data_IF_419497418422
#
_entry.id   IF_419497418422
#
_cell.length_a   1.000
_cell.length_b   1.000
_cell.length_c   1.000
_cell.angle_alpha   90.00
_cell.angle_beta   90.00
_cell.angle_gamma   90.00
#
_symmetry.space_group_name_H-M   'P 1'
#
loop_
_entity.id
_entity.type
_entity.pdbx_description
1 polymer ?
#
# COMPACT_ATOMS: atom_id res chain seq x y z
N UNK A 1 -19.36 -0.34 15.64
CA UNK A 1 -18.89 -1.82 15.18
C UNK A 1 -17.87 -1.41 15.45
N UNK A 2 -16.90 -1.79 16.38
CA UNK A 2 -16.04 -1.37 17.23
C UNK A 2 -14.70 -2.58 16.60
N UNK A 3 -13.78 -1.37 15.65
CA UNK A 3 -12.88 -2.32 15.13
C UNK A 3 -11.47 -1.89 16.42
N UNK A 4 -10.95 -3.39 16.77
CA UNK A 4 -10.24 -3.42 17.94
C UNK A 4 -8.87 -3.90 16.81
N UNK A 5 -7.99 -2.27 16.66
CA UNK A 5 -6.34 -3.23 16.06
C UNK A 5 -5.86 -3.82 17.19
N UNK A 6 -5.62 -4.89 16.94
CA UNK A 6 -4.68 -5.66 18.00
C UNK A 6 -3.57 -5.86 17.08
N UNK A 7 -2.18 -5.14 17.57
CA UNK A 7 -0.70 -5.44 17.20
C UNK A 7 -0.77 -6.70 17.29
N UNK A 8 0.51 -6.75 16.13
CA UNK A 8 1.23 -8.09 15.87
C UNK A 8 0.90 -9.44 16.02
N UNK A 9 2.14 -9.92 14.60
CA UNK A 9 1.99 -11.46 14.16
C UNK A 9 0.22 -12.35 13.59
N UNK A 10 0.05 -12.01 12.39
CA UNK A 10 0.01 -13.69 11.38
C UNK A 10 -0.25 -12.43 10.52
N UNK A 11 0.21 -13.64 9.53
CA UNK A 11 -0.29 -13.55 7.93
C UNK A 11 -1.57 -14.34 8.62
N UNK A 12 -3.02 -13.36 8.61
CA UNK A 12 -3.84 -13.86 8.73
C UNK A 12 -4.28 -14.44 7.63
N UNK A 13 -4.85 -15.55 7.04
CA UNK A 13 -5.38 -16.57 6.43
C UNK A 13 -6.56 -15.63 5.76
N UNK A 14 -7.33 -15.75 4.63
CA UNK A 14 -8.51 -14.55 4.02
C UNK A 14 -9.93 -15.50 4.74
N UNK A 15 -9.41 -16.53 5.77
CA UNK A 15 -11.15 -17.01 6.32
C UNK A 15 -11.66 -18.29 4.87
N UNK A 16 -11.78 -19.59 5.76
CA UNK A 16 -11.83 -20.68 4.74
C UNK A 16 -13.41 -20.48 4.31
N UNK A 17 -14.42 -19.48 5.34
CA UNK A 17 -15.84 -18.61 4.97
C UNK A 17 -15.71 -18.32 3.81
N UNK A 18 -14.91 -17.61 3.52
CA UNK A 18 -14.75 -17.10 2.52
C UNK A 18 -14.88 -17.28 0.76
N UNK A 19 -14.50 -18.88 1.22
CA UNK A 19 -14.05 -19.78 -0.27
C UNK A 19 -15.66 -20.55 -0.47
N UNK A 20 -16.38 -19.45 -0.77
CA UNK A 20 -18.01 -20.35 -1.24
C UNK A 20 -18.50 -19.34 -2.89
N UNK A 21 -19.48 -20.18 -3.06
CA UNK A 21 -20.20 -18.99 -4.31
C UNK A 21 -20.63 -17.53 -3.91
N UNK A 22 -20.43 -16.94 -5.02
CA UNK A 22 -19.82 -15.51 -4.40
C UNK A 22 -18.72 -14.93 -4.11
N UNK A 23 -17.48 -15.98 -3.68
CA UNK A 23 -16.38 -15.61 -2.51
C UNK A 23 -15.57 -15.58 -3.60
N UNK A 24 -14.24 -16.14 -3.07
CA UNK A 24 -13.26 -16.13 -3.36
C UNK A 24 -12.91 -17.62 -4.57
N UNK A 25 -12.22 -17.34 -5.73
CA UNK A 25 -11.92 -18.49 -6.12
C UNK A 25 -10.35 -19.71 -5.58
N UNK A 26 -11.02 -20.97 -5.28
CA UNK A 26 -9.81 -21.70 -4.66
C UNK A 26 -9.12 -22.33 -5.61
N UNK A 27 -7.68 -21.55 -5.74
CA UNK A 27 -6.62 -21.70 -6.94
C UNK A 27 -5.18 -22.89 -6.04
N UNK A 28 -4.95 -23.62 -6.83
CA UNK A 28 -3.87 -24.75 -6.47
C UNK A 28 -2.47 -24.30 -7.06
N UNK A 29 -1.38 -24.97 -6.98
CA UNK A 29 -0.72 -24.41 -7.64
C UNK A 29 -0.60 -25.85 -8.56
N UNK A 30 0.08 -25.26 -9.89
CA UNK A 30 -0.36 -25.81 -11.20
C UNK A 30 -1.63 -25.67 -11.50
N UNK A 31 -2.85 -24.86 -11.54
CA UNK A 31 -3.85 -24.83 -12.01
C UNK A 31 -3.82 -23.78 -12.99
N UNK A 32 -4.30 -24.26 -14.16
CA UNK A 32 -4.35 -23.66 -15.29
C UNK A 32 -5.41 -22.48 -15.64
N UNK A 33 -5.11 -21.59 -16.21
CA UNK A 33 -6.36 -20.11 -16.74
C UNK A 33 -5.86 -19.70 -18.39
N UNK A 34 -7.03 -19.58 -18.93
CA UNK A 34 -6.73 -18.74 -20.06
C UNK A 34 -6.36 -20.06 -21.18
N UNK A 35 -7.07 -21.15 -21.12
CA UNK A 35 -6.53 -22.71 -22.14
C UNK A 35 -5.42 -22.73 -21.66
N UNK A 36 -5.06 -22.88 -20.62
CA UNK A 36 -3.56 -23.37 -20.37
C UNK A 36 -2.41 -22.49 -20.22
N UNK A 37 -2.57 -21.21 -20.91
CA UNK A 37 -1.72 -20.09 -20.83
C UNK A 37 -0.63 -19.36 -19.50
N UNK A 38 -2.07 -19.54 -18.53
CA UNK A 38 -1.67 -18.70 -16.96
C UNK A 38 -1.27 -20.07 -16.28
N UNK A 39 -0.33 -20.13 -15.20
CA UNK A 39 -0.10 -21.69 -14.74
C UNK A 39 0.37 -20.72 -13.38
N UNK A 40 -0.36 -21.45 -12.42
CA UNK A 40 -0.67 -20.72 -10.63
C UNK A 40 1.01 -21.05 -10.17
N UNK A 41 1.63 -20.79 -10.23
CA UNK A 41 2.54 -20.91 -9.02
C UNK A 41 2.88 -20.87 -7.37
N UNK A 42 2.46 -19.78 -6.96
CA UNK A 42 2.23 -19.30 -5.56
C UNK A 42 1.60 -18.38 -5.62
N UNK A 43 1.07 -17.83 -4.25
CA UNK A 43 0.21 -16.96 -3.82
C UNK A 43 1.02 -15.81 -3.04
N UNK A 44 0.79 -14.50 -4.01
CA UNK A 44 1.75 -13.30 -3.66
C UNK A 44 0.89 -12.58 -2.79
N UNK A 45 -0.76 -13.09 -2.50
CA UNK A 45 -1.41 -12.13 -1.61
C UNK A 45 -2.73 -11.93 -1.35
N UNK A 46 -3.67 -11.21 -0.92
CA UNK A 46 -5.24 -11.45 -1.16
C UNK A 46 -5.40 -10.26 -0.39
N UNK A 47 -6.72 -9.57 -0.81
CA UNK A 47 -7.61 -8.49 -0.12
C UNK A 47 -8.70 -9.00 0.39
N UNK A 48 -9.28 -7.81 0.25
CA UNK A 48 -10.97 -7.68 0.55
C UNK A 48 -11.42 -8.52 -0.11
N UNK A 49 -11.12 -7.58 -1.80
CA UNK A 49 -11.90 -8.70 -3.06
C UNK A 49 -11.96 -9.30 -4.08
N UNK A 50 -9.84 -9.73 -3.78
CA UNK A 50 -9.49 -10.79 -4.48
C UNK A 50 -8.57 -11.46 -3.83
N UNK A 51 -7.78 -12.55 -4.65
CA UNK A 51 -6.68 -13.41 -4.28
C UNK A 51 -5.48 -13.09 -5.52
N UNK A 52 -4.31 -13.04 -5.29
CA UNK A 52 -3.63 -12.25 -6.34
C UNK A 52 -2.40 -13.81 -6.51
N UNK A 53 -1.90 -14.18 -7.11
CA UNK A 53 -1.18 -15.33 -7.46
C UNK A 53 0.26 -15.24 -8.65
N UNK A 54 1.13 -15.41 -7.99
CA UNK A 54 2.99 -16.00 -9.62
C UNK A 54 1.57 -16.78 -10.21
N UNK A 55 1.86 -16.43 -11.51
CA UNK A 55 1.36 -17.42 -12.24
C UNK A 55 3.09 -17.42 -13.54
N UNK A 56 2.91 -18.03 -14.56
CA UNK A 56 4.25 -18.51 -15.57
C UNK A 56 2.93 -18.25 -16.85
N UNK A 57 3.04 -17.29 -17.96
CA UNK A 57 2.64 -17.30 -18.89
C UNK A 57 3.42 -18.45 -19.91
N UNK A 58 2.92 -19.52 -20.68
CA UNK A 58 3.88 -20.33 -21.50
C UNK A 58 4.07 -19.53 -22.69
N UNK A 59 2.94 -18.53 -23.21
CA UNK A 59 3.10 -18.28 -24.61
C UNK A 59 4.76 -17.09 -24.95
N UNK A 60 4.90 -16.15 -23.06
CA UNK A 60 5.63 -15.35 -23.22
C UNK A 60 7.08 -15.97 -22.64
N UNK A 61 6.88 -16.76 -22.26
CA UNK A 61 7.64 -17.41 -21.08
C UNK A 61 8.35 -16.52 -19.81
N UNK A 62 7.22 -16.02 -19.31
CA UNK A 62 7.42 -14.67 -18.09
C UNK A 62 6.59 -15.14 -17.29
N UNK A 63 6.94 -14.79 -16.00
CA UNK A 63 6.32 -14.54 -14.91
C UNK A 63 5.43 -13.59 -14.70
N UNK A 64 4.29 -13.47 -14.39
CA UNK A 64 3.09 -12.71 -14.28
C UNK A 64 2.76 -13.03 -13.22
N UNK A 65 1.91 -11.75 -12.75
CA UNK A 65 0.95 -11.34 -11.74
C UNK A 65 -0.12 -11.61 -12.17
N UNK A 66 -1.08 -12.91 -11.55
CA UNK A 66 -2.85 -13.49 -11.82
C UNK A 66 -3.84 -12.62 -10.38
N UNK A 67 -4.65 -11.54 -10.62
CA UNK A 67 -5.35 -11.21 -9.60
C UNK A 67 -6.69 -11.68 -9.94
N UNK A 68 -7.44 -12.50 -9.24
CA UNK A 68 -8.71 -13.23 -9.35
C UNK A 68 -9.79 -12.51 -8.08
N UNK A 69 -10.71 -11.79 -9.07
CA UNK A 69 -11.64 -10.89 -8.21
C UNK A 69 -12.50 -12.43 -7.40
N UNK A 70 -13.36 -11.69 -6.80
CA UNK A 70 -14.81 -12.46 -6.15
C UNK A 70 -15.47 -12.93 -7.40
N UNK A 71 -16.49 -13.63 -7.12
CA UNK A 71 -17.39 -13.82 -8.27
C UNK A 71 -18.89 -13.16 -7.91
N UNK A 72 -19.58 -12.87 -7.08
CA UNK A 72 -20.60 -12.05 -6.53
C UNK A 72 -20.79 -11.51 -7.35
N UNK A 73 -22.12 -10.81 -7.60
CA UNK A 73 -22.25 -9.89 -8.98
C UNK A 73 -22.17 -8.59 -8.35
N UNK A 74 -22.27 -8.36 -7.65
CA UNK A 74 -21.67 -7.00 -6.36
C UNK A 74 -20.06 -6.63 -6.57
N UNK A 75 -19.84 -7.75 -7.22
CA UNK A 75 -18.28 -6.77 -7.30
C UNK A 75 -17.93 -6.89 -9.01
N UNK A 76 -18.87 -7.34 -9.78
CA UNK A 76 -18.19 -7.26 -11.29
C UNK A 76 -18.19 -6.11 -11.52
N UNK A 77 -19.13 -5.09 -11.34
CA UNK A 77 -19.00 -3.54 -11.45
C UNK A 77 -17.20 -3.07 -10.87
N UNK A 78 -17.10 -3.16 -9.93
CA UNK A 78 -15.91 -2.76 -9.69
C UNK A 78 -14.79 -2.84 -9.98
N UNK A 79 -14.71 -4.78 -10.24
CA UNK A 79 -13.69 -5.11 -11.17
C UNK A 79 -13.31 -4.63 -12.79
N UNK A 80 -14.88 -4.91 -13.53
CA UNK A 80 -14.70 -3.80 -14.63
C UNK A 80 -14.10 -2.24 -14.63
N UNK A 81 -14.69 -1.70 -13.69
CA UNK A 81 -13.85 -0.38 -13.48
C UNK A 81 -12.50 -0.35 -13.11
N UNK A 82 -11.97 -1.18 -12.77
CA UNK A 82 -10.50 -1.37 -12.03
C UNK A 82 -9.96 -1.83 -13.52
N UNK A 83 -10.34 -3.01 -14.57
CA UNK A 83 -9.92 -3.34 -15.78
C UNK A 83 -9.74 -1.73 -16.73
N UNK A 84 -11.01 -1.22 -16.37
CA UNK A 84 -10.71 0.08 -17.54
C UNK A 84 -9.93 0.86 -17.37
N UNK A 85 -9.53 1.10 -15.83
CA UNK A 85 -8.30 2.04 -15.52
C UNK A 85 -7.03 1.67 -15.79
N UNK A 86 -7.03 0.32 -15.43
CA UNK A 86 -5.49 -0.56 -15.91
C UNK A 86 -5.42 -0.83 -17.28
N UNK A 87 -6.67 -0.72 -17.95
CA UNK A 87 -6.33 -0.17 -19.40
C UNK A 87 -5.99 1.04 -20.21
N UNK A 88 -6.78 1.82 -19.64
CA UNK A 88 -6.22 3.72 -19.80
C UNK A 88 -4.66 3.48 -19.58
N UNK A 89 -4.45 3.15 -18.73
CA UNK A 89 -2.95 3.30 -18.00
C UNK A 89 -2.23 2.72 -18.75
N UNK A 90 -2.28 1.65 -18.99
CA UNK A 90 -1.43 0.69 -19.98
C UNK A 90 -1.61 1.54 -21.32
N UNK A 91 -2.83 1.66 -22.11
CA UNK A 91 -2.40 2.15 -23.35
C UNK A 91 -1.66 3.79 -23.27
N UNK A 92 -1.93 4.43 -22.27
CA UNK A 92 -0.72 5.83 -22.45
C UNK A 92 0.19 5.69 -22.12
N UNK A 93 1.05 4.38 -22.03
CA UNK A 93 2.29 4.53 -21.43
C UNK A 93 2.58 3.21 -21.86
N UNK A 94 2.59 2.91 -23.64
CA UNK A 94 3.42 1.69 -24.24
C UNK A 94 5.03 1.26 -23.98
N UNK A 95 5.69 2.35 -23.44
CA UNK A 95 6.99 2.05 -23.27
C UNK A 95 6.88 1.54 -21.85
N UNK A 96 6.30 1.60 -20.62
CA UNK A 96 5.96 1.39 -19.42
C UNK A 96 7.01 2.01 -18.27
N UNK A 97 7.15 2.90 -19.03
CA UNK A 97 8.35 4.43 -18.11
C UNK A 97 7.48 5.05 -17.28
N UNK A 98 6.69 4.78 -16.76
CA UNK A 98 5.67 6.09 -16.20
C UNK A 98 5.76 5.53 -14.45
N UNK A 99 6.66 4.25 -13.91
CA UNK A 99 6.27 3.81 -12.50
C UNK A 99 4.71 3.94 -12.29
N UNK A 100 4.05 3.14 -12.76
CA UNK A 100 2.98 2.23 -12.97
C UNK A 100 2.59 1.16 -13.44
N UNK A 101 1.87 -0.01 -12.62
CA UNK A 101 1.76 -1.73 -13.31
C UNK A 101 0.66 -1.10 -14.41
N UNK A 102 1.33 -2.17 -15.23
CA UNK A 102 1.12 -3.40 -16.16
C UNK A 102 -0.28 -3.71 -16.62
N UNK A 103 -1.11 -3.60 -16.99
CA UNK A 103 -2.84 -5.01 -17.46
C UNK A 103 -2.18 -5.69 -18.50
N UNK A 104 -1.68 -6.77 -18.52
CA UNK A 104 -1.22 -7.59 -20.24
C UNK A 104 -2.38 -7.65 -20.74
N UNK A 105 -3.17 -8.29 -19.78
CA UNK A 105 -4.79 -8.76 -20.17
C UNK A 105 -5.45 -9.08 -19.18
N UNK A 106 -6.92 -9.35 -19.43
CA UNK A 106 -7.84 -9.40 -18.48
C UNK A 106 -8.90 -10.65 -19.46
N UNK A 107 -9.35 -11.47 -18.49
CA UNK A 107 -10.12 -12.44 -18.87
C UNK A 107 -11.54 -12.76 -17.81
N UNK A 108 -12.49 -13.72 -18.26
CA UNK A 108 -13.33 -14.12 -17.38
C UNK A 108 -12.71 -15.59 -16.95
N UNK A 109 -12.68 -16.41 -15.94
CA UNK A 109 -12.58 -17.60 -15.47
C UNK A 109 -14.19 -18.33 -14.43
N UNK A 110 -14.56 -19.41 -15.08
CA UNK A 110 -15.48 -19.91 -14.45
C UNK A 110 -14.88 -20.84 -13.35
N UNK A 111 -15.13 -20.94 -12.13
CA UNK A 111 -14.73 -21.91 -11.11
C UNK A 111 -16.39 -22.31 -10.62
N UNK A 112 -15.57 -23.16 -9.62
CA UNK A 112 -16.99 -23.79 -8.80
C UNK A 112 -17.53 -22.72 -7.59
N UNK A 113 -17.18 -21.27 -7.49
CA UNK A 113 -17.63 -20.00 -6.72
C UNK A 113 -18.32 -19.36 -7.55
N UNK A 114 -18.38 -19.87 -9.05
CA UNK A 114 -19.27 -18.59 -10.01
C UNK A 114 -17.72 -18.53 -11.30
N UNK A 115 -18.54 -17.20 -12.02
CA UNK A 115 -17.70 -16.84 -12.18
C UNK A 115 -16.52 -15.67 -11.93
N UNK A 116 -15.35 -15.24 -12.11
CA UNK A 116 -14.05 -14.56 -11.56
C UNK A 116 -14.03 -13.57 -13.02
N UNK A 117 -13.44 -12.50 -12.37
CA UNK A 117 -12.74 -11.59 -13.47
C UNK A 117 -11.73 -11.60 -12.45
N UNK A 118 -10.59 -12.18 -13.79
CA UNK A 118 -9.22 -12.23 -13.60
C UNK A 118 -8.10 -11.29 -14.43
N UNK A 119 -7.83 -10.18 -13.81
CA UNK A 119 -6.71 -9.61 -14.38
C UNK A 119 -4.78 -10.17 -14.54
N UNK A 120 -4.01 -10.07 -15.70
CA UNK A 120 -3.28 -10.58 -15.80
C UNK A 120 -2.15 -9.63 -15.49
N UNK A 121 -1.13 -9.00 -14.68
CA UNK A 121 -0.30 -8.16 -14.49
C UNK A 121 0.76 -8.19 -14.18
N UNK A 122 1.58 -7.14 -14.91
CA UNK A 122 3.22 -7.65 -15.12
C UNK A 122 3.62 -8.40 -13.39
N UNK A 123 4.42 -8.78 -13.69
CA UNK A 123 5.16 -9.24 -11.77
C UNK A 123 5.59 -8.30 -11.23
N UNK A 124 5.63 -7.50 -10.17
CA UNK A 124 6.58 -7.09 -9.54
C UNK A 124 7.13 -7.58 -8.28
N UNK A 125 8.20 -7.41 -7.24
CA UNK A 125 7.97 -7.01 -6.48
C UNK A 125 7.23 -7.05 -4.88
N UNK A 126 8.59 -6.89 -4.10
CA UNK A 126 7.65 -6.60 -2.82
C UNK A 126 7.20 -5.33 -2.54
N UNK A 127 5.56 -5.37 -2.03
CA UNK A 127 5.08 -3.69 -1.31
C UNK A 127 6.60 -3.04 -0.41
N UNK A 128 6.49 -1.46 -0.46
CA UNK A 128 7.26 -1.18 0.42
C UNK A 128 6.77 -1.10 1.81
N UNK A 129 5.56 -1.79 2.34
CA UNK A 129 5.59 -1.98 3.65
C UNK A 129 6.54 -3.09 4.64
N UNK A 130 6.60 -4.32 3.44
CA UNK A 130 7.66 -5.21 3.57
C UNK A 130 9.12 -4.68 3.49
N UNK A 131 9.53 -3.53 3.23
CA UNK A 131 10.85 -3.06 2.58
C UNK A 131 10.78 -2.45 4.43
N UNK A 132 10.15 -1.37 4.80
CA UNK A 132 9.69 -0.51 6.10
C UNK A 132 9.90 -2.34 6.92
N UNK A 133 9.38 -2.88 7.02
CA UNK A 133 9.43 -3.81 7.84
C UNK A 133 10.87 -4.85 7.81
N UNK A 134 11.17 -4.97 6.78
CA UNK A 134 12.00 -5.55 6.55
C UNK A 134 13.84 -4.88 7.63
N UNK A 135 13.56 -3.32 7.41
CA UNK A 135 14.36 -2.73 8.04
C UNK A 135 13.87 -2.35 9.35
N UNK A 136 13.28 -3.03 9.91
CA UNK A 136 12.63 -3.31 11.28
C UNK A 136 12.09 -1.44 11.87
N UNK A 137 11.52 -0.93 10.91
CA UNK A 137 10.86 0.66 11.37
C UNK A 137 11.50 1.40 11.75
N UNK A 138 13.18 1.33 11.00
CA UNK A 138 13.89 2.35 11.35
C UNK A 138 14.21 3.45 10.53
N UNK A 139 13.54 3.69 9.49
CA UNK A 139 13.33 4.50 8.36
C UNK A 139 14.58 3.97 7.33
N UNK A 140 14.52 4.45 6.31
CA UNK A 140 15.36 4.14 4.93
C UNK A 140 16.32 5.08 5.28
N UNK A 141 17.87 5.40 4.51
CA UNK A 141 18.72 6.24 4.13
C UNK A 141 17.99 6.92 3.50
N UNK A 142 18.08 8.25 3.06
CA UNK A 142 17.71 9.41 2.45
C UNK A 142 17.80 9.30 1.25
N UNK A 143 18.75 8.95 0.56
CA UNK A 143 19.03 8.31 -0.84
C UNK A 143 17.92 7.20 -1.47
N UNK A 144 17.70 6.51 -0.61
CA UNK A 144 16.89 5.57 -1.32
C UNK A 144 15.05 5.90 -0.71
N UNK A 145 14.71 6.69 0.27
CA UNK A 145 13.24 7.52 0.00
C UNK A 145 13.52 8.58 -0.97
N UNK A 146 14.54 9.22 -1.42
CA UNK A 146 14.77 10.41 -2.46
C UNK A 146 14.07 9.38 -4.07
N UNK A 147 14.92 8.11 -4.15
CA UNK A 147 14.82 7.54 -5.15
C UNK A 147 13.33 6.66 -5.43
N UNK A 148 12.52 6.61 -4.47
CA UNK A 148 11.38 5.58 -4.07
C UNK A 148 10.25 6.89 -4.82
N UNK A 149 10.60 8.06 -3.47
CA UNK A 149 9.70 9.45 -3.84
C UNK A 149 9.83 9.67 -5.81
N UNK A 150 11.00 10.01 -5.82
CA UNK A 150 11.13 10.10 -7.50
C UNK A 150 10.13 8.96 -8.43
N UNK A 151 10.34 7.58 -8.68
CA UNK A 151 9.37 6.99 -8.91
C UNK A 151 7.72 7.00 -8.49
N UNK A 152 7.45 7.29 -7.37
CA UNK A 152 6.06 7.92 -7.01
C UNK A 152 5.09 8.65 -7.21
N UNK A 153 6.12 10.08 -7.67
CA UNK A 153 6.03 11.51 -8.39
C UNK A 153 6.21 11.08 -9.72
N UNK A 154 6.68 10.34 -10.18
CA UNK A 154 6.71 10.19 -11.86
C UNK A 154 5.52 9.25 -12.15
N UNK A 155 4.84 8.46 -11.43
CA UNK A 155 3.65 7.36 -11.74
C UNK A 155 2.67 9.20 -11.09
N UNK A 156 2.29 9.50 -10.41
CA UNK A 156 1.15 10.32 -10.41
C UNK A 156 0.97 11.69 -11.05
N UNK A 157 2.49 12.05 -11.55
CA UNK A 157 2.50 13.04 -12.66
C UNK A 157 1.42 12.34 -14.52
N UNK A 158 1.62 11.28 -14.06
CA UNK A 158 1.64 10.18 -15.25
C UNK A 158 -0.32 10.49 -15.30
N UNK A 159 -0.49 9.85 -13.71
CA UNK A 159 -2.13 9.56 -13.51
C UNK A 159 -2.97 10.45 -13.35
N UNK A 160 -2.44 11.99 -12.94
CA UNK A 160 -2.82 13.19 -12.67
C UNK A 160 -3.26 13.81 -14.14
N UNK A 161 -1.94 14.25 -15.05
CA UNK A 161 -2.05 15.00 -15.78
C UNK A 161 -2.33 14.44 -17.31
N UNK A 162 -2.01 13.26 -17.71
CA UNK A 162 -1.88 12.43 -18.45
C UNK A 162 -3.37 11.54 -19.01
N UNK A 163 -3.87 11.38 -17.80
CA UNK A 163 -5.28 10.21 -17.79
C UNK A 163 -6.53 11.50 -16.85
N UNK A 164 -5.92 12.56 -16.18
CA UNK A 164 -7.41 12.52 -15.42
C UNK A 164 -7.91 11.60 -14.39
N UNK A 165 -6.90 10.89 -13.39
CA UNK A 165 -7.48 10.11 -12.67
C UNK A 165 -6.51 10.04 -11.56
N UNK A 166 -6.96 9.95 -9.92
CA UNK A 166 -6.74 10.01 -8.77
C UNK A 166 -6.74 8.56 -8.20
N UNK A 167 -5.74 8.36 -8.07
CA UNK A 167 -5.63 6.71 -7.25
C UNK A 167 -6.42 6.62 -5.86
N UNK A 168 -6.23 7.70 -5.07
CA UNK A 168 -7.48 7.73 -3.63
C UNK A 168 -7.14 6.87 -2.93
N UNK A 169 -5.87 5.96 -2.45
CA UNK A 169 -5.77 5.05 -2.03
C UNK A 169 -4.08 4.57 -1.81
N UNK A 170 -3.26 5.60 -2.01
CA UNK A 170 -1.45 5.42 -2.24
C UNK A 170 -1.11 5.64 -0.72
N UNK A 171 -0.20 4.26 -0.71
CA UNK A 171 0.01 3.74 0.82
C UNK A 171 1.33 2.86 0.44
N UNK A 172 2.56 2.54 1.64
CA UNK A 172 3.36 1.71 1.04
C UNK A 172 2.87 0.13 0.77
N UNK A 173 1.74 -0.10 0.94
CA UNK A 173 1.01 -1.56 0.85
C UNK A 173 0.56 -1.08 -1.11
N UNK A 174 0.26 -0.61 -1.46
CA UNK A 174 0.18 -0.11 -2.80
C UNK A 174 1.23 0.62 -3.66
N UNK A 175 2.65 0.37 -3.56
CA UNK A 175 3.85 0.84 -3.71
C UNK A 175 4.62 -0.39 -3.96
N UNK A 176 4.97 -1.11 -5.16
CA UNK A 176 6.03 -2.57 -5.47
C UNK A 176 7.10 -2.22 -5.92
N UNK A 177 8.35 -2.55 -5.77
CA UNK A 177 9.73 -2.94 -6.33
C UNK A 177 9.52 -3.69 -7.22
N UNK A 178 10.42 -3.07 -8.49
CA UNK A 178 10.51 -4.10 -9.52
C UNK A 178 11.02 -5.28 -8.88
N UNK A 179 11.62 -5.52 -7.62
CA UNK A 179 12.43 -7.12 -7.52
C UNK A 179 11.56 -7.43 -6.75
N UNK A 180 11.74 -8.77 -5.70
CA UNK A 180 11.77 -9.15 -4.30
C UNK A 180 13.01 -8.18 -3.68
N UNK A 181 13.07 -7.96 -2.26
CA UNK A 181 13.70 -7.24 -1.37
C UNK A 181 14.88 -8.67 -1.12
N UNK A 182 14.38 -10.10 -1.16
CA UNK A 182 15.22 -11.43 -1.50
C UNK A 182 15.38 -11.88 -2.30
N UNK A 183 16.58 -11.71 -3.19
CA UNK A 183 17.02 -12.07 -4.97
C UNK A 183 16.73 -13.83 -4.82
N UNK A 184 16.57 -14.73 -3.78
CA UNK A 184 16.54 -15.90 -3.71
C UNK A 184 15.03 -16.30 -3.89
N UNK A 185 13.97 -15.20 -3.51
CA UNK A 185 12.76 -15.32 -3.57
C UNK A 185 12.08 -14.76 -5.19
N UNK A 186 12.73 -14.05 -5.73
CA UNK A 186 12.74 -13.03 -6.79
C UNK A 186 12.07 -14.51 -7.73
N UNK A 187 11.28 -14.93 -8.65
CA UNK A 187 11.59 -15.84 -9.87
C UNK A 187 12.18 -15.20 -10.87
N UNK A 188 12.50 -13.97 -10.92
CA UNK A 188 13.23 -13.89 -12.82
C UNK A 188 14.86 -14.15 -11.73
N UNK A 189 15.63 -13.56 -10.92
CA UNK A 189 16.42 -12.96 -10.53
C UNK A 189 17.61 -14.49 -9.87
N UNK A 190 15.94 -15.61 -9.37
CA UNK A 190 16.85 -16.53 -9.15
C UNK A 190 16.83 -17.97 -10.22
N UNK A 191 16.18 -17.54 -11.41
CA UNK A 191 15.83 -18.57 -12.43
C UNK A 191 15.03 -19.29 -12.27
N UNK A 192 13.95 -19.25 -11.21
CA UNK A 192 12.85 -19.96 -10.85
C UNK A 192 12.44 -21.28 -12.26
N UNK A 193 12.52 -22.21 -11.89
CA UNK A 193 11.95 -23.08 -12.62
C UNK A 193 10.67 -23.08 -12.36
N UNK A 194 9.70 -22.80 -13.62
CA UNK A 194 8.24 -23.22 -13.35
C UNK A 194 7.57 -24.16 -13.31
N UNK A 195 6.67 -24.74 -12.15
CA UNK A 195 6.20 -25.67 -11.72
C UNK A 195 4.42 -26.01 -12.76
N UNK A 196 5.07 -26.69 -14.07
CA UNK A 196 4.12 -26.98 -15.24
C UNK A 196 3.01 -27.50 -14.98
N UNK A 197 3.55 -28.89 -14.14
CA UNK A 197 2.37 -29.95 -13.88
C UNK A 197 2.10 -30.39 -11.91
N UNK A 198 0.59 -30.57 -11.99
CA UNK A 198 0.67 -30.91 -10.41
C UNK A 198 1.47 -32.35 -9.55
N UNK A 199 2.26 -31.81 -8.59
CA UNK A 199 2.92 -32.80 -8.34
C UNK A 199 2.15 -34.24 -8.06
N UNK A 200 2.77 -35.18 -8.86
CA UNK A 200 2.22 -36.58 -8.51
C UNK A 200 1.68 -37.26 -6.90
N UNK A 201 0.72 -37.27 -6.58
CA UNK A 201 0.59 -37.71 -5.39
C UNK A 201 -0.13 -37.34 -4.05
N UNK A 202 -0.93 -36.43 -4.52
CA UNK A 202 -2.36 -36.01 -3.56
C UNK A 202 -3.81 -36.51 -3.93
N UNK A 203 -4.06 -37.66 -3.35
CA UNK A 203 -5.40 -38.50 -3.07
C UNK A 203 -6.47 -37.49 -2.86
N UNK A 204 -7.35 -37.41 -3.75
CA UNK A 204 -8.73 -36.10 -3.71
C UNK A 204 -9.32 -36.29 -1.96
N UNK A 205 -9.36 -35.17 -2.01
CA UNK A 205 -10.34 -35.04 -0.30
C UNK A 205 -9.87 -34.86 1.04
N UNK A 206 -8.91 -35.59 1.47
CA UNK A 206 -7.79 -35.61 2.78
C UNK A 206 -6.63 -35.01 2.84
N UNK A 207 -6.06 -34.34 1.72
CA UNK A 207 -4.93 -33.70 1.98
C UNK A 207 -4.82 -32.58 2.40
N UNK A 208 -5.69 -31.62 1.92
CA UNK A 208 -5.77 -30.22 2.34
C UNK A 208 -5.75 -30.11 3.89
N UNK A 209 -6.39 -31.32 4.69
CA UNK A 209 -6.30 -31.29 6.28
C UNK A 209 -4.94 -31.76 6.58
N UNK A 210 -4.56 -32.53 6.39
CA UNK A 210 -2.90 -32.86 6.45
C UNK A 210 -2.11 -31.80 6.51
N UNK A 211 -1.87 -30.88 5.41
CA UNK A 211 -1.46 -29.47 5.36
C UNK A 211 -1.44 -28.48 5.85
N UNK A 212 -2.87 -28.39 6.10
CA UNK A 212 -3.38 -27.58 7.31
C UNK A 212 -2.65 -28.19 8.63
N UNK A 213 -2.92 -29.27 9.29
CA UNK A 213 -2.71 -29.94 10.62
C UNK A 213 -0.97 -29.65 10.52
N UNK A 214 -0.08 -30.00 9.53
CA UNK A 214 1.11 -29.94 9.17
C UNK A 214 1.63 -27.95 9.81
N UNK A 215 1.00 -27.16 9.53
CA UNK A 215 0.76 -25.75 9.33
C UNK A 215 0.46 -25.33 10.67
N UNK A 216 -0.59 -26.09 11.28
CA UNK A 216 -0.73 -25.65 12.50
C UNK A 216 -0.20 -26.66 13.72
N UNK A 217 0.67 -27.85 13.26
CA UNK A 217 1.68 -27.74 14.05
C UNK A 217 3.03 -27.34 14.18
N UNK A 218 2.92 -26.63 13.33
CA UNK A 218 4.54 -25.71 12.88
C UNK A 218 3.92 -24.53 13.47
N UNK A 219 2.89 -23.93 13.29
CA UNK A 219 2.41 -22.98 14.39
C UNK A 219 2.80 -23.13 15.80
N UNK A 220 2.16 -24.08 16.22
CA UNK A 220 1.83 -24.86 17.77
C UNK A 220 3.49 -24.73 18.08
N UNK A 221 4.42 -25.83 16.86
CA UNK A 221 5.53 -25.45 17.46
C UNK A 221 6.55 -24.58 17.76
N UNK A 222 6.42 -23.34 16.65
CA UNK A 222 6.81 -22.12 16.88
C UNK A 222 6.41 -20.96 18.46
N UNK A 223 4.91 -21.06 18.00
CA UNK A 223 4.49 -20.66 19.50
C UNK A 223 4.98 -21.40 20.74
N UNK A 224 4.81 -22.84 20.52
CA UNK A 224 5.49 -23.45 22.09
C UNK A 224 7.13 -23.12 22.08
N UNK A 225 7.55 -22.65 21.21
CA UNK A 225 9.35 -22.51 21.24
C UNK A 225 9.15 -21.12 21.92
N UNK A 226 7.91 -20.09 21.45
CA UNK A 226 8.08 -18.52 21.89
C UNK A 226 7.81 -18.80 23.24
N UNK A 227 7.23 -19.62 23.47
CA UNK A 227 6.86 -20.13 25.10
C UNK A 227 7.84 -20.21 26.41
N UNK A 228 8.36 -21.61 25.42
CA UNK A 228 9.91 -21.69 25.83
C UNK A 228 11.13 -20.68 26.25
N UNK A 229 10.83 -19.86 25.36
CA UNK A 229 11.90 -19.26 25.23
C UNK A 229 11.40 -17.97 26.35
N UNK A 230 10.20 -18.14 27.02
CA UNK A 230 9.70 -16.98 27.91
C UNK A 230 10.59 -17.44 29.33
N UNK A 231 10.68 -18.76 29.37
CA UNK A 231 10.94 -19.30 30.78
C UNK A 231 12.53 -19.99 31.13
N UNK A 232 13.12 -19.46 29.70
CA UNK A 232 14.65 -19.61 30.26
C UNK A 232 15.50 -18.36 29.43
N UNK A 233 16.02 -17.39 30.40
CA UNK A 233 16.82 -16.50 30.13
C UNK A 233 17.92 -16.89 28.67
N UNK A 234 17.82 -16.93 28.11
CA UNK A 234 18.65 -16.96 26.92
C UNK A 234 18.57 -15.71 25.74
N UNK A 235 20.25 -15.14 25.91
CA UNK A 235 20.02 -13.82 24.61
C UNK A 235 19.71 -14.39 23.55
N UNK A 236 18.69 -14.26 22.80
CA UNK A 236 18.40 -14.39 21.25
C UNK A 236 19.82 -14.34 20.71
N UNK A 237 20.41 -14.96 19.94
CA UNK A 237 21.38 -14.33 19.20
C UNK A 237 20.84 -13.20 18.28
N UNK A 238 21.77 -11.98 17.75
CA UNK A 238 21.49 -10.80 17.27
C UNK A 238 20.85 -12.00 15.69
N UNK A 239 19.96 -11.68 15.34
CA UNK A 239 19.73 -11.41 13.86
C UNK A 239 20.77 -11.13 12.96
N UNK A 240 21.14 -11.39 12.30
CA UNK A 240 22.42 -11.04 11.17
C UNK A 240 22.09 -9.66 10.82
N UNK A 241 22.73 -8.16 11.10
CA UNK A 241 22.16 -6.98 10.25
C UNK A 241 22.16 -7.66 8.83
N UNK A 242 20.53 -7.08 9.05
CA UNK A 242 19.86 -6.93 7.23
C UNK A 242 20.16 -6.30 6.25
N UNK A 243 21.28 -6.27 5.66
CA UNK A 243 21.60 -5.41 4.70
C UNK A 243 20.73 -4.71 3.59
N UNK A 244 20.65 -3.61 3.25
CA UNK A 244 20.06 -2.93 2.30
C UNK A 244 20.60 -2.36 0.93
N UNK A 245 21.90 -3.33 1.14
CA UNK A 245 22.53 -3.28 0.31
C UNK A 245 22.10 -4.01 -1.02
N UNK A 246 22.38 -3.32 -2.08
CA UNK A 246 22.06 -4.35 -3.72
C UNK A 246 20.30 -4.78 -3.51
N UNK A 247 19.68 -4.12 -3.00
CA UNK A 247 18.28 -3.58 -3.07
C UNK A 247 17.73 -2.58 -4.34
N UNK A 248 17.25 -2.86 -5.12
CA UNK A 248 17.17 -2.13 -6.26
C UNK A 248 15.58 -1.22 -5.73
N UNK A 249 15.48 0.05 -5.92
CA UNK A 249 14.44 0.77 -4.95
C UNK A 249 13.55 1.38 -6.69
N UNK A 250 13.57 1.44 -7.29
CA UNK A 250 12.99 1.34 -8.31
C UNK A 250 11.44 0.48 -7.89
N UNK A 251 10.21 1.12 -8.26
CA UNK A 251 8.93 0.88 -7.97
C UNK A 251 8.34 1.25 -8.54
N UNK A 252 6.78 0.93 -8.69
CA UNK A 252 5.89 0.99 -9.61
C UNK A 252 4.08 1.39 -8.52
N UNK A 253 3.64 2.08 -8.75
CA UNK A 253 2.20 2.06 -7.99
C UNK A 253 1.43 1.12 -8.74
N UNK A 254 0.84 1.09 -7.74
CA UNK A 254 -0.12 -0.43 -8.08
C UNK A 254 -1.66 -0.40 -7.58
N UNK A 255 -2.65 -1.09 -7.70
CA UNK A 255 -3.97 -1.72 -6.68
C UNK A 255 -4.72 -0.33 -7.06
N UNK A 256 -5.71 -0.10 -8.77
CA UNK A 256 -6.21 0.94 -8.82
C UNK A 256 -8.12 0.80 -8.58
N UNK A 257 -8.37 -0.65 -7.50
CA UNK A 257 -9.73 -0.35 -7.64
C UNK A 257 -10.42 0.38 -6.73
N UNK A 258 -9.82 1.37 -5.83
CA UNK A 258 -10.57 2.59 -5.53
C UNK A 258 -10.43 3.71 -6.61
N UNK A 259 -9.26 3.86 -7.03
CA UNK A 259 -9.02 4.65 -8.45
C UNK A 259 -10.09 5.36 -9.27
N UNK A 260 -10.45 6.56 -9.56
CA UNK A 260 -11.78 7.30 -10.63
C UNK A 260 -11.20 8.37 -11.02
N UNK A 261 -11.85 8.54 -12.18
CA UNK A 261 -11.90 10.28 -12.80
C UNK A 261 -11.68 11.58 -12.44
N UNK A 262 -11.20 12.44 -12.27
CA UNK A 262 -11.74 13.49 -11.68
C UNK A 262 -13.05 13.91 -11.94
N UNK A 263 -13.55 13.51 -13.38
CA UNK A 263 -14.78 13.57 -13.87
C UNK A 263 -16.22 12.41 -13.32
N UNK A 264 -15.82 11.70 -12.37
CA UNK A 264 -16.37 10.28 -12.49
C UNK A 264 -15.95 10.49 -10.78
N UNK A 265 -16.19 11.29 -10.15
CA UNK A 265 -16.04 10.95 -8.28
C UNK A 265 -17.42 9.72 -8.08
N UNK A 266 -17.30 8.54 -7.39
CA UNK A 266 -18.09 7.13 -7.09
C UNK A 266 -18.23 7.39 -5.59
N UNK A 267 -17.06 8.15 -4.70
CA UNK A 267 -16.96 7.75 -3.49
C UNK A 267 -16.46 8.91 -2.59
N UNK A 268 -17.73 9.09 -1.32
CA UNK A 268 -16.48 10.71 -1.04
C UNK A 268 -16.10 10.16 0.26
N UNK A 269 -15.73 9.08 0.76
CA UNK A 269 -15.07 8.35 1.35
C UNK A 269 -13.98 7.73 0.98
N UNK A 270 -12.75 8.15 0.61
CA UNK A 270 -12.03 7.91 0.40
C UNK A 270 -9.80 7.87 1.09
N UNK A 271 -8.85 7.39 0.63
CA UNK A 271 -8.04 7.23 1.42
C UNK A 271 -7.99 5.99 2.55
N UNK A 272 -6.91 5.41 2.98
CA UNK A 272 -6.74 4.51 4.26
C UNK A 272 -6.22 5.88 5.24
N UNK A 273 -6.85 5.35 6.38
CA UNK A 273 -6.81 6.41 7.32
C UNK A 273 -5.13 7.37 7.61
N UNK A 274 -4.25 6.83 7.86
CA UNK A 274 -3.44 7.10 8.32
C UNK A 274 -2.84 7.97 7.08
N UNK A 275 -3.39 7.84 5.45
CA UNK A 275 -3.01 8.80 4.76
C UNK A 275 -4.38 9.73 4.20
N UNK A 276 -5.01 9.65 4.66
CA UNK A 276 -6.38 10.57 4.39
C UNK A 276 -5.68 11.89 4.67
N UNK A 277 -6.53 12.72 3.74
CA UNK A 277 -6.72 14.02 3.98
C UNK A 277 -7.26 14.98 4.07
N UNK A 278 -7.10 16.37 4.99
CA UNK A 278 -8.33 17.17 5.91
C UNK A 278 -9.34 17.35 4.84
N UNK A 279 -9.12 17.60 3.48
CA UNK A 279 -10.29 17.79 2.80
C UNK A 279 -11.25 16.22 2.84
N UNK A 280 -10.98 15.45 2.51
CA UNK A 280 -11.39 14.08 2.91
C UNK A 280 -12.34 14.04 4.25
N UNK A 281 -11.81 14.32 5.42
CA UNK A 281 -11.83 14.30 6.83
C UNK A 281 -13.05 14.94 7.02
N UNK A 282 -12.95 16.52 6.35
CA UNK A 282 -13.92 17.60 6.63
C UNK A 282 -15.32 17.02 5.56
N UNK A 283 -15.20 16.40 4.55
CA UNK A 283 -16.40 15.82 3.58
C UNK A 283 -16.23 17.50 2.72
N UNK A 284 -15.39 18.25 2.13
CA UNK A 284 -15.53 18.56 1.50
C UNK A 284 -14.94 18.40 -0.27
N UNK A 285 -14.66 18.54 -1.14
CA UNK A 285 -14.35 18.02 -2.45
C UNK A 285 -13.11 17.96 -2.70
N UNK A 286 -12.41 16.77 -2.81
CA UNK A 286 -11.23 16.31 -3.13
C UNK A 286 -10.81 16.13 -4.76
N UNK A 287 -9.94 16.03 -5.27
CA UNK A 287 -9.13 16.12 -6.40
C UNK A 287 -7.67 15.20 -6.48
N UNK A 288 -7.09 15.28 -7.27
CA UNK A 288 -5.08 14.93 -7.46
C UNK A 288 -4.51 15.26 -5.93
N UNK A 289 -4.85 16.75 -5.40
CA UNK A 289 -4.57 17.14 -4.31
C UNK A 289 -4.50 16.10 -3.11
N UNK A 290 -5.27 14.94 -3.00
CA UNK A 290 -5.65 14.40 -1.92
C UNK A 290 -4.45 13.06 -1.87
N UNK A 291 -3.67 12.93 -3.50
CA UNK A 291 -2.82 11.71 -3.76
C UNK A 291 -1.86 12.03 -3.22
N UNK A 292 -1.51 13.72 -3.25
CA UNK A 292 -0.21 14.58 -2.98
C UNK A 292 0.24 14.31 -1.27
N UNK A 293 -0.99 14.88 -0.57
CA UNK A 293 -1.03 14.27 0.69
C UNK A 293 -0.88 12.84 1.13
N UNK A 294 -1.00 11.86 0.45
CA UNK A 294 -1.11 10.59 1.33
C UNK A 294 0.71 9.75 0.57
N UNK A 295 0.93 10.82 -0.59
CA UNK A 295 2.21 10.45 -0.61
C UNK A 295 3.30 11.24 -0.09
N UNK A 296 2.45 12.57 0.88
CA UNK A 296 3.94 12.83 1.86
C UNK A 296 3.66 12.34 3.10
N UNK A 297 3.12 11.88 3.55
CA UNK A 297 2.56 10.73 4.64
C UNK A 297 3.38 9.79 4.20
N UNK A 298 3.26 9.09 3.21
CA UNK A 298 4.23 7.83 3.20
C UNK A 298 5.51 8.28 2.67
N UNK A 299 6.22 9.21 1.94
CA UNK A 299 7.77 9.58 2.18
C UNK A 299 8.19 9.80 3.48
N UNK A 300 7.28 10.46 4.61
CA UNK A 300 7.60 10.43 5.89
C UNK A 300 8.39 9.18 6.45
N UNK A 301 6.61 8.30 5.93
CA UNK A 301 7.16 6.84 6.61
C UNK A 301 8.29 5.58 6.01
N UNK A 302 8.79 6.50 4.89
CA UNK A 302 9.70 5.79 4.56
C UNK A 302 11.02 6.68 4.91
N UNK A 303 11.01 7.84 5.72
CA UNK A 303 12.53 8.15 6.14
C UNK A 303 12.22 8.12 7.26
N UNK A 304 11.07 7.67 8.30
CA UNK A 304 11.14 7.44 9.66
C UNK A 304 10.84 6.04 10.08
N UNK A 305 10.65 5.17 9.28
CA UNK A 305 9.57 3.99 9.86
C UNK A 305 7.91 3.64 10.46
N UNK A 306 7.64 5.11 11.00
CA UNK A 306 6.61 5.23 11.15
C UNK A 306 5.39 5.95 10.74
N UNK A 307 4.33 5.66 10.79
CA UNK A 307 3.25 6.47 10.21
C UNK A 307 3.36 7.81 10.50
N UNK A 308 3.11 9.14 9.63
CA UNK A 308 3.41 10.31 9.88
C UNK A 308 1.60 10.82 11.03
N UNK A 309 0.60 10.12 10.68
CA UNK A 309 -0.49 10.62 11.41
C UNK A 309 -0.82 8.82 11.92
N UNK A 310 -1.22 8.97 12.97
CA UNK A 310 -2.35 7.42 13.80
C UNK A 310 -3.17 7.61 14.85
N UNK A 311 -4.04 8.59 13.94
CA UNK A 311 -5.23 8.70 15.62
C UNK A 311 -5.79 7.83 15.92
N UNK A 312 -6.43 8.33 17.34
CA UNK A 312 -6.85 7.13 17.96
C UNK A 312 -8.14 7.48 18.47
N UNK A 313 -9.25 6.57 18.44
CA UNK A 313 -10.72 7.47 19.68
C UNK A 313 -10.33 7.38 20.48
N UNK A 314 -11.16 7.78 21.66
CA UNK A 314 -11.45 7.88 22.61
C UNK A 314 -12.80 8.43 22.93
N UNK A 315 -13.21 8.00 24.33
CA UNK A 315 -14.69 8.43 24.61
C UNK A 315 -14.78 9.90 24.26
N UNK A 316 -13.88 10.87 24.69
CA UNK A 316 -13.94 12.20 24.47
C UNK A 316 -14.14 12.99 23.08
N UNK A 317 -13.39 12.31 22.07
CA UNK A 317 -13.28 12.39 20.85
C UNK A 317 -13.07 11.67 19.75
N UNK A 318 -13.69 11.59 18.27
CA UNK A 318 -13.30 10.65 17.60
C UNK A 318 -12.07 10.88 16.93
N UNK A 319 -11.50 9.54 16.14
CA UNK A 319 -10.41 9.78 15.63
C UNK A 319 -10.03 10.39 14.58
N UNK A 320 -11.68 11.70 13.88
CA UNK A 320 -11.10 11.95 13.07
C UNK A 320 -10.71 13.56 13.74
N UNK A 321 -11.24 13.77 14.69
CA UNK A 321 -11.16 15.10 15.51
C UNK A 321 -9.69 14.56 16.11
N UNK A 322 -8.83 14.00 16.62
CA UNK A 322 -7.87 13.69 16.82
C UNK A 322 -7.20 13.78 15.57
N UNK A 323 -7.11 12.90 14.25
CA UNK A 323 -6.31 13.23 13.00
C UNK A 323 -6.14 14.57 12.94
N UNK A 324 -7.46 15.45 12.90
CA UNK A 324 -7.16 17.32 12.78
C UNK A 324 -6.21 17.78 13.53
N UNK A 325 -6.42 17.10 15.03
CA UNK A 325 -5.11 17.73 16.15
C UNK A 325 -3.80 17.11 15.50
N UNK A 326 -4.01 15.89 15.34
CA UNK A 326 -2.24 15.90 15.03
C UNK A 326 -2.15 16.75 13.40
N UNK A 327 -2.29 16.92 12.41
CA UNK A 327 -2.38 18.13 11.69
C UNK A 327 -1.70 18.94 11.64
N UNK A 328 -3.00 19.77 13.16
CA UNK A 328 -2.64 20.53 13.56
C UNK A 328 -1.60 21.14 14.74
N UNK A 329 -0.84 20.01 15.26
CA UNK A 329 0.34 19.94 15.92
C UNK A 329 1.54 20.09 15.34
N UNK A 330 1.35 19.41 13.83
CA UNK A 330 2.54 19.31 13.24
C UNK A 330 2.76 20.71 12.39
N UNK A 331 1.20 20.74 11.79
CA UNK A 331 1.33 22.28 10.38
C UNK A 331 1.62 23.48 11.07
N UNK A 332 0.74 23.43 12.46
CA UNK A 332 0.62 24.46 13.02
C UNK A 332 -1.43 25.06 12.54
N UNK A 333 -2.04 26.42 13.07
CA UNK A 333 -3.26 26.05 13.25
C UNK A 333 -3.73 26.16 11.67
N UNK A 334 -5.03 25.37 11.18
CA UNK A 334 -6.06 25.44 10.28
C UNK A 334 -6.60 26.44 9.56
N UNK A 335 -6.29 26.77 8.33
CA UNK A 335 -7.18 28.55 7.97
C UNK A 335 -8.25 28.25 8.67
N UNK A 336 -9.22 29.20 8.94
CA UNK A 336 -10.59 29.03 9.04
C UNK A 336 -11.61 28.84 8.33
N UNK A 337 -11.36 29.60 6.71
CA UNK A 337 -11.56 29.17 6.02
C UNK A 337 -12.18 27.53 5.17
N UNK A 338 -10.54 26.79 5.44
CA UNK A 338 -10.71 25.17 5.51
C UNK A 338 -11.59 24.80 6.61
N UNK A 339 -11.05 25.16 8.25
CA UNK A 339 -11.43 24.55 9.41
C UNK A 339 -13.21 24.41 8.65
N UNK A 340 -13.83 25.45 8.71
CA UNK A 340 -15.57 25.50 8.87
C UNK A 340 -16.00 25.77 7.50
N UNK A 341 -15.57 24.92 6.47
CA UNK A 341 -15.52 25.15 4.76
C UNK A 341 -15.92 23.42 4.36
N UNK A 342 -15.94 22.85 5.45
CA UNK A 342 -16.40 21.38 4.41
C UNK A 342 -17.94 20.61 5.38
N UNK A 343 -18.43 19.77 5.24
CA UNK A 343 -19.99 19.90 5.47
C UNK A 343 -19.91 18.70 6.58
N UNK A 344 -18.64 18.42 7.12
CA UNK A 344 -18.65 17.86 8.53
C UNK A 344 -17.38 19.01 9.47
N UNK A 345 -17.17 19.79 8.81
CA UNK A 345 -16.63 20.68 10.18
C UNK A 345 -17.53 20.95 11.39
N UNK A 346 -18.34 21.42 11.25
CA UNK A 346 -19.42 21.14 12.44
C UNK A 346 -19.14 20.03 13.38
N UNK A 347 -18.40 19.28 13.46
CA UNK A 347 -18.44 17.79 14.11
C UNK A 347 -17.14 18.05 14.88
N UNK A 348 -16.36 18.58 14.62
CA UNK A 348 -15.16 18.85 14.69
C UNK A 348 -14.54 20.35 15.45
N UNK A 349 -15.20 21.80 14.51
CA UNK A 349 -14.77 22.61 14.60
C UNK A 349 -15.82 23.81 14.81
N UNK A 350 -15.38 24.87 15.82
CA UNK A 350 -16.31 25.94 16.64
C UNK A 350 -16.25 26.72 15.40
N UNK A 351 -17.05 27.91 15.50
CA UNK A 351 -17.53 29.19 14.69
C UNK A 351 -15.94 30.08 14.39
N UNK A 352 -14.37 29.44 15.36
CA UNK A 352 -13.48 30.24 15.26
C UNK A 352 -12.58 29.84 14.50
N UNK A 353 -13.06 28.07 13.88
CA UNK A 353 -11.90 27.36 13.23
C UNK A 353 -11.18 26.10 14.75
N UNK A 354 -11.38 26.16 15.76
CA UNK A 354 -10.48 25.80 16.83
C UNK A 354 -11.65 24.19 16.94
N UNK A 355 -10.87 23.53 17.55
CA UNK A 355 -11.21 22.37 17.41
C UNK A 355 -11.93 22.01 19.10
N UNK A 356 -13.49 21.36 19.07
CA UNK A 356 -14.46 21.27 20.21
C UNK A 356 -13.77 20.51 21.42
N UNK A 357 -13.38 19.52 21.24
CA UNK A 357 -13.01 18.60 22.01
C UNK A 357 -11.47 18.74 22.83
N UNK A 358 -10.45 19.02 21.57
CA UNK A 358 -9.40 18.50 21.65
C UNK A 358 -8.31 20.08 21.82
N UNK A 359 -8.52 20.77 22.92
CA UNK A 359 -8.51 22.54 22.90
C UNK A 359 -6.87 22.55 23.51
N UNK A 360 -5.85 21.80 23.70
CA UNK A 360 -4.66 21.76 24.40
C UNK A 360 -3.96 21.08 22.98
N UNK A 361 -3.60 22.06 22.08
CA UNK A 361 -2.35 21.16 20.74
C UNK A 361 -1.23 21.24 21.72
N UNK A 362 -0.09 20.31 21.30
CA UNK A 362 1.16 20.15 21.25
C UNK A 362 1.76 20.38 19.98
N UNK A 363 2.45 21.77 19.75
CA UNK A 363 2.72 22.20 18.37
C UNK A 363 4.35 22.23 18.68
N UNK A 364 4.79 20.99 17.39
CA UNK A 364 6.05 20.37 17.02
C UNK A 364 6.27 20.26 15.45
N UNK A 365 6.57 21.29 15.18
CA UNK A 365 7.15 21.20 13.80
C UNK A 365 8.12 20.27 13.05
N UNK A 366 8.17 19.71 11.64
CA UNK A 366 7.96 18.69 11.12
C UNK A 366 9.54 18.51 11.45
N UNK A 367 10.45 19.33 11.24
CA UNK A 367 11.57 19.33 10.99
C UNK A 367 12.39 18.97 12.61
N UNK A 368 11.56 19.80 13.65
CA UNK A 368 12.32 19.67 15.04
C UNK A 368 11.66 18.20 15.05
N UNK A 369 10.53 17.59 14.94
CA UNK A 369 10.49 16.25 15.05
C UNK A 369 11.09 15.09 14.63
N UNK A 370 11.40 15.23 13.38
CA UNK A 370 12.57 14.58 12.57
C UNK A 370 13.93 14.70 13.30
N UNK A 371 14.34 15.41 14.04
CA UNK A 371 15.81 15.89 14.92
C UNK A 371 15.23 14.84 16.12
N UNK A 372 14.40 15.72 16.95
CA UNK A 372 14.33 15.05 18.59
C UNK A 372 13.62 13.64 18.31
N UNK A 373 13.47 13.14 17.83
CA UNK A 373 12.38 12.07 18.14
C UNK A 373 13.09 10.70 16.84
N UNK A 374 13.27 11.21 15.42
CA UNK A 374 13.70 10.43 14.84
C UNK A 374 15.46 10.51 14.68
N UNK A 375 16.58 11.40 14.81
CA UNK A 375 17.57 11.57 15.24
C UNK A 375 18.27 11.52 13.43
N UNK A 376 17.11 12.50 12.91
CA UNK A 376 18.00 12.66 11.36
C UNK A 376 18.45 13.83 11.75
N UNK A 377 19.74 14.09 10.55
CA UNK A 377 20.64 15.05 10.70
C UNK A 377 19.88 16.50 10.48
N UNK A 378 20.22 17.49 11.19
CA UNK A 378 19.50 19.01 10.73
C UNK A 378 19.27 19.24 9.50
N UNK A 379 19.99 18.92 8.50
CA UNK A 379 20.28 19.20 7.06
C UNK A 379 19.30 18.07 6.74
N UNK A 380 19.18 16.72 6.70
CA UNK A 380 18.44 15.98 6.38
C UNK A 380 16.81 16.39 6.89
N UNK A 381 16.36 16.61 8.05
CA UNK A 381 15.47 17.18 8.54
C UNK A 381 14.80 18.41 7.84
N UNK A 382 15.67 19.49 8.02
CA UNK A 382 15.33 20.88 6.78
C UNK A 382 15.36 20.19 6.08
N UNK A 383 15.73 19.69 5.31
CA UNK A 383 15.59 19.86 3.34
C UNK A 383 13.92 18.65 3.27
N UNK A 384 14.53 17.69 4.32
CA UNK A 384 12.57 17.02 4.01
C UNK A 384 11.34 17.69 4.83
N UNK A 385 11.90 18.29 5.63
CA UNK A 385 10.14 19.33 5.98
C UNK A 385 10.36 20.46 4.55
N UNK A 386 11.17 21.18 4.36
CA UNK A 386 10.86 22.08 3.33
C UNK A 386 10.52 21.53 1.65
N UNK A 387 10.63 20.03 1.71
CA UNK A 387 10.04 19.65 0.60
C UNK A 387 8.58 19.04 1.02
N UNK A 388 7.91 18.54 2.22
CA UNK A 388 7.01 18.44 2.10
C UNK A 388 5.66 19.03 2.89
N UNK A 389 6.23 19.94 3.81
CA UNK A 389 5.27 21.31 4.46
C UNK A 389 4.79 21.75 3.16
N UNK A 390 4.62 22.22 2.19
CA UNK A 390 3.95 22.79 0.87
C UNK A 390 2.90 21.60 0.62
N UNK A 391 3.05 20.24 0.41
CA UNK A 391 3.26 19.57 -0.39
C UNK A 391 1.55 18.94 0.73
N UNK A 392 1.80 19.16 2.47
CA UNK A 392 0.87 19.38 3.61
C UNK A 392 -0.02 20.33 3.65
N UNK A 393 -0.03 21.42 2.98
CA UNK A 393 -0.72 22.59 2.59
C UNK A 393 -2.28 22.44 2.81
N UNK A 394 -2.85 23.21 4.19
CA UNK A 394 -4.55 22.88 4.30
C UNK A 394 -5.43 22.99 3.21
N UNK A 395 -5.21 23.79 2.57
CA UNK A 395 -5.79 24.32 1.35
C UNK A 395 -5.02 23.46 0.00
N UNK A 396 -5.92 22.54 -0.60
CA UNK A 396 -5.87 21.28 -1.63
C UNK A 396 -5.11 22.04 -2.67
N UNK A 397 -5.82 23.20 -2.62
CA UNK A 397 -5.29 24.30 -4.43
C UNK A 397 -3.74 25.00 -4.34
N UNK A 398 -3.33 25.02 -3.11
CA UNK A 398 -1.79 25.37 -2.71
C UNK A 398 -0.93 24.58 -3.23
N UNK A 399 -1.01 23.26 -2.55
CA UNK A 399 -0.06 21.75 -2.92
C UNK A 399 0.39 21.80 -4.00
N UNK A 400 1.84 21.81 -4.76
CA UNK A 400 2.14 21.25 -5.39
C UNK A 400 1.63 20.44 -6.16
N UNK A 401 1.95 20.22 -7.64
CA UNK A 401 1.71 18.86 -8.39
C UNK A 401 3.01 18.23 -8.58
N UNK A 402 2.43 17.05 -9.08
CA UNK A 402 3.72 15.80 -8.95
C UNK A 402 4.71 16.14 -9.96
N UNK A 403 4.49 16.95 -10.69
CA UNK A 403 5.10 17.79 -12.02
C UNK A 403 6.18 18.79 -11.23
N UNK A 404 5.01 19.95 -10.24
CA UNK A 404 6.27 20.45 -9.67
C UNK A 404 6.92 20.12 -8.75
N UNK A 405 7.17 19.11 -7.71
CA UNK A 405 7.53 18.32 -7.21
C UNK A 405 9.08 17.57 -8.05
N UNK A 406 8.59 17.43 -8.45
CA UNK A 406 9.65 16.40 -9.76
C UNK A 406 10.63 17.56 -9.86
N UNK A 407 10.60 18.51 -9.80
CA UNK A 407 11.92 20.01 -9.80
C UNK A 407 12.47 20.30 -8.82
N UNK A 408 11.72 19.53 -7.61
CA UNK A 408 12.30 19.92 -6.16
C UNK A 408 13.98 19.39 -6.16
N UNK A 409 14.59 20.12 -5.37
CA UNK A 409 15.95 20.13 -5.51
C UNK A 409 16.40 18.93 -4.30
N UNK A 410 15.48 18.70 -3.25
CA UNK A 410 15.29 17.68 -2.24
C UNK A 410 14.91 16.45 -2.83
N UNK A 411 14.94 16.19 -4.14
CA UNK A 411 14.94 15.38 -4.94
C UNK A 411 16.02 14.63 -5.53
N UNK A 412 17.21 15.58 -5.81
CA UNK A 412 18.36 15.43 -6.17
C UNK A 412 19.52 14.18 -5.39
N UNK A 413 19.71 13.17 -6.06
CA UNK A 413 20.58 12.14 -5.16
C UNK A 413 21.88 12.78 -4.89
N UNK A 414 22.41 12.89 -3.56
CA UNK A 414 23.55 13.59 -2.81
C UNK A 414 24.71 12.17 -3.21
N UNK A 415 25.79 13.06 -3.12
CA UNK A 415 26.99 11.86 -2.85
C UNK A 415 27.25 11.47 -1.54
N UNK A 416 27.33 10.15 -1.00
CA UNK A 416 27.35 9.59 0.11
C UNK A 416 28.76 10.69 0.63
N UNK A 417 28.33 11.24 1.81
CA UNK A 417 30.14 11.76 2.19
C UNK A 417 30.39 10.76 3.44
#
# INVERSE_FOLDING_TARGET
MSCSSSSGSSEEDEGFDSYRKGGYHAVRVADTFASGRYIAQRKLGWGQFSTVWLAYDTQTEAYVALKIQKSAPEFAQSALHEIEVLSAITNGDPTNSKCVVRLIEHFKHVGPNGQHWCMVLEFLGDNILRLIRYNRYKGLEMNKVREICKCVLTGLDYLHRELSLIHTDLKPENILLLSTINSSKDPIKSKMTPILEKPEGVPNGSAAMTAIERRLKQRARRAVATISTKRGGFVTAPKPPRCLDGIDMNCKIVDFGNACWESKKFAEEIQTRQYRAPEVILQSDYSYSADMWSFACTAFELATGEMMFAPKGTQGFSEDEDHLALMMELLGKMPRKIAIGGRRSKDYFDRHGDLKRIRRLKYCPLDRLLVDKFKLSNTDARELAEFLCPILDFAPEKRPTAQQCLQHPWLNMKNPV
#
